data_IF_612942059667
#
_entry.id   IF_612942059667
#
_cell.length_a   1.000
_cell.length_b   1.000
_cell.length_c   1.000
_cell.angle_alpha   90.00
_cell.angle_beta   90.00
_cell.angle_gamma   90.00
#
_symmetry.space_group_name_H-M   'P 1'
#
loop_
_entity.id
_entity.type
_entity.pdbx_description
1 polymer ?
#
# COMPACT_ATOMS: atom_id res chain seq x y z
N UNK A 1 -0.11 -26.41 9.50
CA UNK A 1 -1.69 -26.65 9.67
C UNK A 1 -2.15 -25.14 10.26
N UNK A 2 -2.56 -24.45 9.14
CA UNK A 2 -3.02 -22.69 9.16
C UNK A 2 -3.89 -22.66 9.47
N UNK A 3 -4.92 -22.41 10.58
CA UNK A 3 -5.92 -21.83 11.19
C UNK A 3 -6.85 -21.14 9.80
N UNK A 4 -7.68 -21.74 9.45
CA UNK A 4 -8.38 -21.68 8.51
C UNK A 4 -10.06 -20.61 9.21
N UNK A 5 -10.29 -19.33 8.66
CA UNK A 5 -11.11 -18.20 8.87
C UNK A 5 -10.91 -17.10 9.87
N UNK A 6 -10.60 -16.09 9.43
CA UNK A 6 -10.64 -14.95 9.64
C UNK A 6 -11.45 -13.74 8.77
N UNK A 7 -12.40 -12.94 8.71
CA UNK A 7 -13.61 -12.38 8.22
C UNK A 7 -13.26 -11.68 7.23
N UNK A 8 -14.30 -11.50 5.92
CA UNK A 8 -13.90 -11.04 4.21
C UNK A 8 -13.61 -9.71 5.18
N UNK A 9 -12.59 -8.98 4.51
CA UNK A 9 -12.36 -7.99 4.82
C UNK A 9 -14.11 -6.64 4.06
N UNK A 10 -13.85 -5.67 4.86
CA UNK A 10 -15.15 -5.04 4.43
C UNK A 10 -14.90 -4.21 2.92
N UNK A 11 -14.98 -4.35 2.33
CA UNK A 11 -14.25 -4.12 0.47
C UNK A 11 -15.47 -2.63 0.32
N UNK A 12 -16.27 -2.22 0.77
CA UNK A 12 -17.39 -1.04 1.04
C UNK A 12 -17.18 0.26 1.29
N UNK A 13 -15.70 0.03 2.45
CA UNK A 13 -15.52 1.19 2.52
C UNK A 13 -15.00 2.41 1.34
N UNK A 14 -15.98 3.48 1.26
CA UNK A 14 -15.11 4.82 0.23
C UNK A 14 -13.92 4.88 0.30
N UNK A 15 -13.01 4.88 -0.83
CA UNK A 15 -11.17 4.85 -0.74
C UNK A 15 -10.95 6.23 0.00
N UNK A 16 -10.13 6.78 1.12
CA UNK A 16 -10.24 7.63 1.93
C UNK A 16 -9.46 8.31 0.78
N UNK A 17 -9.93 9.76 0.55
CA UNK A 17 -8.90 10.53 0.11
C UNK A 17 -7.86 10.87 0.34
N UNK A 18 -7.13 10.62 -1.25
CA UNK A 18 -5.29 10.45 -0.46
C UNK A 18 -4.35 11.83 -1.20
N UNK A 19 -3.85 12.21 -0.39
CA UNK A 19 -2.97 13.25 -1.23
C UNK A 19 -2.00 13.22 -1.24
N UNK A 20 -1.19 13.74 -2.42
CA UNK A 20 0.48 13.15 -2.96
C UNK A 20 0.08 12.31 -4.19
N UNK A 21 1.64 12.06 -4.11
CA UNK A 21 1.61 10.52 -5.44
C UNK A 21 1.55 9.30 -5.29
N UNK A 22 0.68 8.70 -5.68
CA UNK A 22 0.88 7.72 -5.73
C UNK A 22 1.85 6.43 -6.68
N UNK A 23 2.95 6.14 -5.73
CA UNK A 23 4.56 5.64 -6.81
C UNK A 23 4.07 3.93 -6.62
N UNK A 24 4.54 3.65 -7.76
CA UNK A 24 4.97 2.31 -8.07
C UNK A 24 5.94 1.90 -8.82
N UNK A 25 7.15 1.45 -8.79
CA UNK A 25 7.99 0.80 -9.22
C UNK A 25 8.33 -0.35 -9.74
N UNK A 26 7.92 -0.31 -11.42
CA UNK A 26 8.38 -1.94 -11.85
C UNK A 26 10.01 -1.61 -12.39
N UNK A 27 10.16 -2.70 -12.20
CA UNK A 27 11.68 -3.93 -12.91
C UNK A 27 12.01 -3.93 -13.49
N UNK A 28 11.11 -3.96 -14.94
CA UNK A 28 10.86 -4.03 -15.98
C UNK A 28 10.99 -5.95 -16.35
N UNK A 29 10.56 -6.76 -15.33
CA UNK A 29 11.02 -8.17 -15.75
C UNK A 29 9.67 -8.98 -14.45
N UNK A 30 8.60 -7.96 -14.38
CA UNK A 30 7.05 -8.14 -14.35
C UNK A 30 7.12 -8.24 -12.06
N UNK A 31 8.40 -7.58 -11.36
CA UNK A 31 8.59 -7.58 -10.01
C UNK A 31 8.54 -5.97 -10.21
N UNK A 32 7.69 -5.77 -8.71
CA UNK A 32 7.60 -4.66 -8.22
C UNK A 32 7.66 -3.64 -7.16
N UNK A 33 7.81 -2.93 -6.13
CA UNK A 33 7.27 -2.19 -5.16
C UNK A 33 6.47 -1.21 -5.60
N UNK A 34 5.53 -1.05 -4.29
CA UNK A 34 4.43 0.25 -4.36
C UNK A 34 3.85 0.42 -2.73
N UNK A 35 3.04 0.58 -2.81
CA UNK A 35 2.52 1.75 -1.68
C UNK A 35 1.86 0.40 -0.58
N UNK A 36 1.62 -0.75 -0.92
CA UNK A 36 0.74 -1.29 0.10
C UNK A 36 1.96 -2.03 0.64
N UNK A 37 3.03 -2.53 -0.30
CA UNK A 37 3.82 -3.52 -0.01
C UNK A 37 4.79 -2.64 1.41
N UNK A 38 5.53 -1.98 1.25
CA UNK A 38 5.52 -0.75 2.10
C UNK A 38 4.78 -0.48 3.37
N UNK A 39 3.69 -0.01 3.02
CA UNK A 39 2.80 -0.24 4.29
C UNK A 39 2.99 -1.21 5.12
N UNK A 40 2.47 -2.73 4.54
CA UNK A 40 2.54 -3.71 4.86
C UNK A 40 4.13 -4.15 5.86
N UNK A 41 5.04 -3.71 5.35
CA UNK A 41 6.37 -3.85 6.00
C UNK A 41 6.66 -3.08 7.52
N UNK A 42 6.19 -1.65 7.11
CA UNK A 42 5.85 -0.86 8.17
C UNK A 42 5.01 -1.49 9.15
N UNK A 43 3.82 -1.60 8.89
CA UNK A 43 3.52 -2.17 10.14
C UNK A 43 3.68 -3.43 10.63
N UNK A 44 4.03 -4.70 9.95
CA UNK A 44 4.95 -5.42 10.40
C UNK A 44 6.19 -4.89 11.44
N UNK A 45 6.91 -3.94 10.79
CA UNK A 45 7.98 -2.88 11.80
C UNK A 45 7.12 -3.04 13.04
N UNK A 46 6.21 -1.94 13.48
CA UNK A 46 5.01 -1.84 14.45
C UNK A 46 4.92 -2.83 15.25
N UNK A 47 4.39 -3.89 14.49
CA UNK A 47 3.24 -4.76 15.32
C UNK A 47 4.21 -5.79 15.74
N UNK A 48 5.67 -6.22 14.51
CA UNK A 48 6.19 -7.46 15.05
C UNK A 48 5.33 -8.56 14.80
N UNK A 49 4.30 -8.44 14.07
CA UNK A 49 3.84 -9.91 13.50
C UNK A 49 2.55 -9.51 12.26
N UNK A 50 2.60 -10.51 11.43
CA UNK A 50 2.39 -10.10 10.28
C UNK A 50 0.74 -10.45 10.45
N UNK A 51 -0.05 -11.05 11.30
CA UNK A 51 -1.25 -11.66 11.90
C UNK A 51 -1.85 -10.04 12.56
N UNK A 52 -0.92 -9.19 13.30
CA UNK A 52 -1.55 -8.28 13.44
C UNK A 52 -1.17 -7.04 12.76
N UNK A 53 -0.49 -7.09 12.07
CA UNK A 53 -0.51 -6.32 10.74
C UNK A 53 -1.45 -6.61 9.43
N UNK A 54 -2.01 -7.82 9.42
CA UNK A 54 -3.15 -7.93 8.61
C UNK A 54 -4.41 -7.49 8.95
N UNK A 55 -4.36 -7.47 10.25
CA UNK A 55 -5.57 -6.74 11.42
C UNK A 55 -5.88 -5.94 11.03
N UNK A 56 -4.70 -5.03 11.04
CA UNK A 56 -4.48 -3.13 10.98
C UNK A 56 -4.52 -2.54 9.85
N UNK A 57 -4.23 -3.60 8.76
CA UNK A 57 -4.37 -2.94 7.15
C UNK A 57 -5.62 -3.88 6.91
N UNK A 58 -6.74 -4.47 7.77
CA UNK A 58 -7.60 -4.67 7.15
C UNK A 58 -7.87 -5.78 5.92
N UNK A 59 -6.96 -6.27 5.75
CA UNK A 59 -6.78 -7.90 5.21
C UNK A 59 -6.73 -9.15 5.98
N UNK A 60 -6.90 -10.44 5.10
CA UNK A 60 -7.27 -11.48 5.82
C UNK A 60 -5.47 -12.16 5.77
N UNK A 61 -4.85 -12.84 6.89
CA UNK A 61 -3.74 -13.05 7.14
C UNK A 61 -2.96 -13.89 5.98
N UNK A 62 -3.86 -14.52 4.90
CA UNK A 62 -3.25 -15.54 4.24
C UNK A 62 -2.88 -14.03 3.07
N UNK A 63 -3.58 -13.18 2.74
CA UNK A 63 -3.51 -12.01 1.83
C UNK A 63 -1.70 -11.07 2.55
N UNK A 64 -1.77 -11.52 3.44
CA UNK A 64 -0.54 -10.20 4.42
C UNK A 64 0.53 -11.44 3.92
N UNK A 65 0.46 -12.49 4.38
CA UNK A 65 1.44 -13.80 3.63
C UNK A 65 2.04 -13.62 2.40
N UNK A 66 0.86 -13.90 1.47
CA UNK A 66 0.78 -13.73 0.02
C UNK A 66 1.92 -12.66 -0.13
N UNK A 67 1.96 -11.77 0.51
CA UNK A 67 2.13 -10.39 -0.14
C UNK A 67 4.09 -9.88 0.29
N UNK A 68 3.90 -10.46 1.84
CA UNK A 68 5.25 -10.63 2.42
C UNK A 68 6.10 -12.05 0.99
N UNK A 69 5.41 -12.82 1.47
CA UNK A 69 6.10 -13.88 -0.02
C UNK A 69 6.41 -12.85 -1.28
N UNK A 70 5.22 -12.70 -1.59
CA UNK A 70 5.75 -11.77 -3.27
C UNK A 70 7.24 -10.85 -2.71
N UNK A 71 7.01 -9.83 -1.87
CA UNK A 71 8.09 -8.44 -1.44
C UNK A 71 9.33 -9.67 -1.17
N UNK A 72 9.30 -10.74 -0.80
CA UNK A 72 10.80 -11.24 -0.77
C UNK A 72 11.48 -12.31 -1.86
N UNK A 73 10.26 -12.88 -2.67
CA UNK A 73 10.48 -13.27 -4.16
C UNK A 73 11.29 -11.85 -5.03
N UNK A 74 10.77 -10.78 -4.97
CA UNK A 74 11.31 -9.73 -5.60
C UNK A 74 12.64 -9.37 -5.48
N UNK A 75 13.24 -9.88 -4.31
CA UNK A 75 14.98 -9.59 -3.71
C UNK A 75 15.67 -10.66 -3.35
N UNK A 76 16.85 -10.17 -3.48
CA UNK A 76 17.80 -11.25 -3.18
C UNK A 76 17.90 -11.87 -1.61
N UNK A 77 17.61 -10.81 -0.90
CA UNK A 77 17.34 -10.84 0.33
C UNK A 77 16.24 -10.83 1.09
N UNK A 78 16.36 -11.94 2.26
CA UNK A 78 14.94 -11.83 2.91
C UNK A 78 14.54 -10.13 3.44
N UNK A 79 12.99 -10.19 3.57
CA UNK A 79 12.74 -8.96 4.03
C UNK A 79 12.25 -8.74 5.14
N UNK A 80 11.64 -10.13 5.58
CA UNK A 80 11.28 -10.26 7.06
C UNK A 80 12.41 -11.64 7.90
N UNK A 81 12.18 -11.42 9.12
CA UNK A 81 12.73 -12.73 9.60
C UNK A 81 11.40 -13.15 10.59
N UNK A 82 11.27 -14.65 10.85
CA UNK A 82 10.17 -15.11 11.47
C UNK A 82 10.78 -15.34 12.60
N UNK A 83 9.91 -15.81 14.26
CA UNK A 83 10.47 -16.24 14.84
C UNK A 83 9.18 -17.71 15.93
N UNK A 84 8.76 -18.73 15.43
CA UNK A 84 7.87 -18.90 15.84
C UNK A 84 8.20 -19.22 17.05
N UNK A 85 6.84 -19.61 17.89
CA UNK A 85 6.98 -19.68 19.39
C UNK A 85 7.35 -18.36 20.14
N UNK A 86 7.62 -17.12 20.05
CA UNK A 86 7.50 -16.31 20.89
C UNK A 86 6.32 -15.62 21.22
N UNK A 87 5.81 -15.64 22.01
CA UNK A 87 4.77 -14.30 22.54
C UNK A 87 4.70 -13.09 22.14
N UNK A 88 3.59 -12.98 20.94
CA UNK A 88 3.43 -11.50 20.77
C UNK A 88 4.18 -10.92 19.86
N UNK A 89 5.47 -11.33 19.58
CA UNK A 89 6.66 -10.61 18.53
C UNK A 89 7.06 -12.07 18.07
N UNK A 90 6.99 -12.40 16.64
CA UNK A 90 6.96 -13.41 15.67
C UNK A 90 7.95 -13.17 14.68
N UNK A 91 7.85 -12.08 13.96
CA UNK A 91 8.29 -11.73 12.92
C UNK A 91 9.22 -9.82 13.10
N UNK A 92 10.32 -9.80 12.97
CA UNK A 92 10.82 -8.65 12.66
C UNK A 92 11.42 -8.34 11.15
N UNK A 93 11.65 -7.20 10.57
CA UNK A 93 12.27 -6.75 9.75
C UNK A 93 13.85 -7.43 9.82
N UNK A 94 14.54 -7.54 8.17
CA UNK A 94 15.78 -7.69 8.10
C UNK A 94 16.27 -6.25 7.91
N UNK A 95 17.70 -6.11 8.11
CA UNK A 95 18.29 -4.68 7.60
C UNK A 95 18.14 -4.70 6.36
N UNK A 96 17.82 -5.36 5.11
CA UNK A 96 17.10 -5.16 3.67
C UNK A 96 15.71 -4.70 3.70
N UNK A 97 14.86 -5.16 4.46
CA UNK A 97 13.85 -4.93 4.78
C UNK A 97 13.34 -3.23 5.14
N UNK A 98 14.48 -2.85 6.15
CA UNK A 98 14.18 -1.85 6.80
C UNK A 98 14.79 -0.82 5.15
N UNK A 99 16.19 -1.01 5.17
CA UNK A 99 16.47 -0.48 4.08
C UNK A 99 15.59 -0.30 2.87
N UNK A 100 14.51 -1.27 2.41
CA UNK A 100 13.90 -1.39 1.13
C UNK A 100 12.72 0.12 1.73
N UNK A 101 12.08 -0.03 2.82
CA UNK A 101 11.37 1.15 3.31
C UNK A 101 12.06 2.36 3.32
N UNK A 102 13.15 2.27 3.56
CA UNK A 102 14.00 3.84 3.36
C UNK A 102 13.94 4.33 2.00
N UNK A 103 14.75 3.60 1.01
CA UNK A 103 15.04 3.60 -0.41
C UNK A 103 13.41 3.74 -0.89
N UNK A 104 12.36 3.55 -0.85
CA UNK A 104 11.23 3.74 -1.33
C UNK A 104 10.31 5.18 -0.46
N UNK A 105 10.56 5.17 0.47
CA UNK A 105 10.40 6.65 1.30
C UNK A 105 11.08 7.95 0.36
N UNK A 106 12.49 7.48 0.29
CA UNK A 106 13.23 8.56 -0.51
C UNK A 106 12.76 8.67 -1.82
N UNK A 107 12.17 7.52 -2.79
CA UNK A 107 11.95 7.47 -3.79
C UNK A 107 10.21 8.52 -3.99
N UNK A 108 9.48 8.29 -3.44
CA UNK A 108 8.53 9.32 -2.83
C UNK A 108 8.45 10.69 -2.68
N UNK A 109 9.70 10.80 -1.72
CA UNK A 109 10.24 12.18 -1.48
C UNK A 109 10.87 13.05 -2.62
N UNK A 110 12.00 12.77 -3.27
CA UNK A 110 12.28 13.23 -3.99
C UNK A 110 11.42 13.23 -5.54
N UNK A 111 10.39 12.39 -5.35
CA UNK A 111 9.28 12.75 -6.70
C UNK A 111 8.09 13.83 -6.31
N UNK A 112 7.71 13.84 -5.07
CA UNK A 112 6.94 14.98 -4.73
C UNK A 112 7.34 15.80 -4.93
N UNK A 113 9.32 16.26 -4.27
CA UNK A 113 9.64 17.45 -4.72
C UNK A 113 10.07 17.84 -6.02
N UNK A 114 10.16 16.64 -7.08
CA UNK A 114 10.56 17.29 -8.57
C UNK A 114 9.16 17.69 -9.19
N UNK A 115 8.45 17.09 -8.75
CA UNK A 115 7.09 17.35 -9.54
C UNK A 115 5.91 18.50 -8.55
N UNK A 116 6.31 19.38 -7.52
CA UNK A 116 5.68 19.99 -6.94
C UNK A 116 5.25 21.00 -7.56
N UNK A 117 5.68 21.53 -8.65
CA UNK A 117 5.19 22.76 -9.10
C UNK A 117 4.16 22.52 -10.12
N UNK A 118 3.76 21.18 -10.71
CA UNK A 118 2.99 20.17 -11.87
C UNK A 118 2.12 20.22 -10.81
N UNK A 119 2.52 19.31 -9.57
CA UNK A 119 1.03 18.90 -8.96
C UNK A 119 0.11 20.21 -8.06
N UNK A 120 1.04 21.70 -7.89
CA UNK A 120 0.41 22.64 -8.03
C UNK A 120 -0.52 23.21 -8.85
N UNK A 121 0.24 23.04 -10.21
CA UNK A 121 -1.24 23.68 -11.12
C UNK A 121 -2.15 23.15 -11.58
N UNK A 122 -2.11 21.85 -11.04
CA UNK A 122 -3.68 20.53 -11.39
C UNK A 122 -4.09 20.89 -10.40
N UNK A 123 -3.75 21.04 -9.04
CA UNK A 123 -4.31 21.51 -7.78
C UNK A 123 -5.32 22.67 -8.17
N UNK A 124 -4.74 23.95 -8.30
CA UNK A 124 -5.33 25.13 -8.36
C UNK A 124 -6.18 24.86 -9.71
N UNK A 125 -6.21 24.40 -10.43
CA UNK A 125 -7.22 23.59 -11.99
C UNK A 125 -8.35 22.87 -11.34
N UNK A 126 -8.22 22.40 -10.57
CA UNK A 126 -9.37 20.98 -9.54
C UNK A 126 -11.32 22.43 -9.38
N UNK A 127 -11.77 21.86 -10.03
CA UNK A 127 -12.93 21.96 -9.92
C UNK A 127 -13.61 22.15 -8.46
N UNK A 128 -14.40 23.06 -8.43
CA UNK A 128 -14.92 23.72 -6.55
C UNK A 128 -15.59 22.32 -6.57
N UNK A 129 -15.67 21.90 -5.78
CA UNK A 129 -16.02 20.36 -5.03
C UNK A 129 -17.62 20.64 -5.25
N UNK A 130 -18.44 19.91 -6.37
CA UNK A 130 -19.52 19.76 -6.55
C UNK A 130 -20.20 20.16 -7.75
N UNK A 131 -19.53 20.08 -9.18
CA UNK A 131 -19.96 19.84 -10.03
C UNK A 131 -20.99 18.99 -10.20
N UNK A 132 -22.30 18.20 -9.67
CA UNK A 132 -22.86 16.63 -10.23
C UNK A 132 -23.31 17.10 -11.10
N UNK A 133 -23.13 15.80 -12.13
CA UNK A 133 -23.16 15.66 -13.63
C UNK A 133 -24.59 16.25 -13.83
N UNK A 134 -24.66 17.46 -14.72
CA UNK A 134 -25.95 18.09 -15.04
C UNK A 134 -26.32 16.86 -16.14
N UNK A 135 -27.19 16.66 -15.54
CA UNK A 135 -28.23 15.35 -16.51
C UNK A 135 -28.83 16.50 -17.45
N UNK A 136 -28.19 16.24 -18.35
CA UNK A 136 -29.04 16.60 -19.71
C UNK A 136 -30.27 16.36 -19.87
N UNK A 137 -31.29 17.13 -19.68
CA UNK A 137 -32.58 16.70 -20.26
C UNK A 137 -32.38 17.76 -21.27
N UNK A 138 -33.36 17.17 -22.30
CA UNK A 138 -33.85 18.28 -23.59
C UNK A 138 -32.82 16.94 -24.95
N UNK A 139 -33.12 16.78 -25.92
CA UNK A 139 -34.57 16.84 -26.65
C UNK A 139 -34.48 15.41 -27.21
N UNK A 140 -36.08 14.94 -27.03
CA UNK A 140 -36.81 13.82 -27.66
C UNK A 140 -37.80 14.57 -28.00
N UNK A 141 -37.80 15.59 -29.02
CA UNK A 141 -39.27 16.19 -30.30
C UNK A 141 -38.64 15.28 -31.02
N UNK A 142 -39.33 14.47 -31.93
CA UNK A 142 -39.22 13.54 -33.00
C UNK A 142 -40.56 12.62 -32.83
#
# INVERSE_FOLDING_TARGET
>A
MAPQNIEEADETAAPRPRDGLFIRVYFGDGRHVGPGMIELLETIRAERSILSAARRMGMSYRRAWLLVDEIGRNFREPVVETHPGRRGHGTDLTPFGERLIELYREIEQHSAAATRSAVEELRAALSPAGRAPETTREKAEG
#
